data_IF_024350123490
#
_entry.id   IF_024350123490
#
_cell.length_a   1.000
_cell.length_b   1.000
_cell.length_c   1.000
_cell.angle_alpha   90.00
_cell.angle_beta   90.00
_cell.angle_gamma   90.00
#
_symmetry.space_group_name_H-M   'P 1'
#
loop_
_entity.id
_entity.type
_entity.pdbx_description
1 polymer ?
#
# COMPACT_ATOMS: atom_id res chain seq x y z
N UNK A 1 8.60 -38.18 27.80
CA UNK A 1 8.34 -37.67 29.33
C UNK A 1 9.02 -36.69 29.36
N UNK A 2 9.18 -35.90 29.46
CA UNK A 2 10.62 -35.11 30.21
C UNK A 2 9.68 -33.53 31.10
N UNK A 3 9.64 -34.32 32.26
CA UNK A 3 8.98 -33.29 33.24
C UNK A 3 9.73 -32.25 33.65
N UNK A 4 9.78 -30.71 33.45
CA UNK A 4 9.96 -29.77 33.48
C UNK A 4 9.10 -29.20 34.98
N UNK A 5 10.49 -29.50 36.21
CA UNK A 5 9.53 -29.70 37.84
C UNK A 5 10.10 -27.78 37.57
N UNK A 6 9.44 -26.56 37.67
CA UNK A 6 9.17 -26.32 38.84
C UNK A 6 10.16 -24.69 38.91
N UNK A 7 11.02 -24.27 38.14
CA UNK A 7 11.68 -23.52 38.06
C UNK A 7 10.67 -21.87 37.33
N UNK A 8 10.24 -20.54 38.13
CA UNK A 8 9.25 -19.93 37.25
C UNK A 8 10.27 -18.64 36.48
N UNK A 9 11.51 -18.67 36.35
CA UNK A 9 12.14 -18.22 35.60
C UNK A 9 12.28 -19.01 34.10
N UNK A 10 12.16 -20.54 33.97
CA UNK A 10 12.21 -20.99 32.95
C UNK A 10 10.96 -20.56 32.29
N UNK A 11 9.54 -21.18 33.11
CA UNK A 11 8.26 -20.26 32.17
C UNK A 11 8.10 -18.79 32.30
N UNK A 12 8.88 -18.07 32.64
CA UNK A 12 9.04 -16.87 31.93
C UNK A 12 10.00 -16.79 30.47
N UNK A 13 11.09 -17.57 30.97
CA UNK A 13 11.99 -17.07 29.77
C UNK A 13 11.39 -17.98 28.20
N UNK A 14 10.32 -19.29 28.73
CA UNK A 14 9.59 -19.59 27.98
C UNK A 14 8.30 -18.74 26.92
N UNK A 15 8.13 -18.06 28.03
CA UNK A 15 6.48 -17.38 27.43
C UNK A 15 7.32 -15.90 27.02
N UNK A 16 8.33 -15.33 27.10
CA UNK A 16 9.19 -14.10 26.30
C UNK A 16 9.75 -14.74 24.98
N UNK A 17 9.81 -15.79 25.13
CA UNK A 17 10.52 -16.81 23.80
C UNK A 17 9.14 -17.09 22.99
N UNK A 18 8.15 -17.39 23.58
CA UNK A 18 6.60 -17.35 22.78
C UNK A 18 6.20 -15.95 22.42
N UNK A 19 6.35 -15.07 23.00
CA UNK A 19 6.08 -13.46 22.55
C UNK A 19 7.02 -13.20 21.66
N UNK A 20 8.32 -13.27 21.89
CA UNK A 20 9.13 -12.94 20.75
C UNK A 20 8.96 -13.77 19.55
N UNK A 21 8.70 -15.13 19.67
CA UNK A 21 8.06 -15.55 18.30
C UNK A 21 6.68 -15.42 17.58
N UNK A 22 6.11 -14.05 18.38
CA UNK A 22 5.03 -13.53 18.14
C UNK A 22 4.90 -12.67 17.08
N UNK A 23 6.03 -12.44 16.36
CA UNK A 23 6.35 -11.15 15.35
C UNK A 23 6.19 -12.08 14.09
N UNK A 24 4.67 -12.29 13.77
CA UNK A 24 4.80 -12.75 12.03
C UNK A 24 4.98 -11.34 11.48
N UNK A 25 6.33 -11.35 10.93
CA UNK A 25 6.83 -10.46 9.90
C UNK A 25 5.47 -10.55 9.04
N UNK A 26 4.44 -9.11 9.09
CA UNK A 26 3.26 -9.02 8.58
C UNK A 26 4.44 -8.45 7.64
N UNK A 27 4.86 -8.99 6.67
CA UNK A 27 5.81 -8.50 5.25
C UNK A 27 4.61 -7.33 4.62
N UNK A 28 5.34 -6.40 4.76
CA UNK A 28 4.52 -4.95 4.04
C UNK A 28 4.54 -4.92 2.78
N UNK A 29 2.77 -5.50 2.83
CA UNK A 29 2.51 -5.97 1.28
C UNK A 29 2.35 -4.33 0.01
N UNK A 30 3.75 -3.98 0.50
CA UNK A 30 3.73 -2.88 -0.25
C UNK A 30 5.29 -2.71 -0.14
N UNK A 31 6.08 -1.96 -1.41
CA UNK A 31 7.67 -1.71 -1.38
C UNK A 31 7.54 -0.41 -1.97
N UNK A 32 8.54 0.57 -1.08
CA UNK A 32 8.57 1.82 -1.85
C UNK A 32 9.89 2.21 -2.07
N UNK A 33 10.39 2.88 -3.24
CA UNK A 33 11.96 3.33 -3.68
C UNK A 33 11.22 4.67 -4.21
N UNK A 34 12.44 5.93 -3.45
CA UNK A 34 12.28 7.09 -3.48
C UNK A 34 12.92 7.41 -4.80
N UNK A 35 12.29 8.40 -5.32
CA UNK A 35 12.70 9.00 -6.87
C UNK A 35 11.91 10.36 -7.53
N UNK A 36 12.63 10.98 -7.87
CA UNK A 36 11.66 12.28 -8.59
C UNK A 36 10.41 12.06 -9.66
N UNK A 37 10.59 10.85 -9.64
CA UNK A 37 9.40 10.04 -11.01
C UNK A 37 9.06 8.91 -10.03
N UNK A 38 8.15 8.73 -9.20
CA UNK A 38 7.27 6.98 -8.58
C UNK A 38 6.70 6.69 -9.64
N UNK A 39 7.12 5.22 -10.27
CA UNK A 39 6.48 4.42 -10.74
C UNK A 39 5.61 3.00 -9.80
N UNK A 40 3.99 3.02 -10.55
CA UNK A 40 3.03 2.53 -9.50
C UNK A 40 3.03 0.79 -10.11
N UNK A 41 3.22 -0.23 -9.56
CA UNK A 41 3.78 -1.65 -9.66
C UNK A 41 2.43 -2.38 -9.10
N UNK A 42 1.81 -3.74 -9.27
CA UNK A 42 0.90 -4.25 -9.64
C UNK A 42 1.58 -5.67 -9.34
N UNK A 43 1.77 -6.18 -8.65
CA UNK A 43 2.13 -8.02 -8.68
C UNK A 43 1.74 -8.95 -7.77
N UNK A 44 1.49 -10.34 -8.52
CA UNK A 44 1.07 -11.48 -7.27
C UNK A 44 1.67 -11.89 -7.15
N UNK A 45 2.46 -11.69 -5.78
CA UNK A 45 4.18 -11.71 -5.10
C UNK A 45 3.15 -13.14 -4.30
N UNK A 46 1.89 -13.25 -3.91
CA UNK A 46 1.29 -14.28 -3.16
C UNK A 46 0.07 -14.31 -4.12
N UNK A 47 0.40 -15.87 -3.64
CA UNK A 47 -1.07 -16.77 -4.12
C UNK A 47 -2.44 -15.96 -3.10
N UNK A 48 -4.02 -16.45 -3.39
CA UNK A 48 -4.97 -16.53 -2.85
C UNK A 48 -5.16 -17.26 -1.49
N UNK A 49 -5.39 -16.46 0.09
CA UNK A 49 -5.07 -16.77 0.85
C UNK A 49 -6.28 -17.83 1.24
N UNK A 50 -6.60 -18.36 1.47
CA UNK A 50 -7.99 -19.30 2.42
C UNK A 50 -9.07 -18.23 3.50
N UNK A 51 -10.25 -18.38 3.28
CA UNK A 51 -11.17 -17.61 3.50
C UNK A 51 -10.63 -17.07 5.05
N UNK A 52 -10.82 -15.96 5.31
CA UNK A 52 -10.45 -15.17 6.77
C UNK A 52 -8.81 -14.86 6.18
N UNK A 53 -7.87 -14.96 5.59
CA UNK A 53 -6.26 -15.17 5.62
C UNK A 53 -6.37 -14.32 3.97
N UNK A 54 -6.11 -12.83 3.94
CA UNK A 54 -6.15 -11.79 3.40
C UNK A 54 -5.12 -12.84 1.57
N UNK A 55 -4.28 -13.17 2.39
CA UNK A 55 -2.66 -13.61 1.04
C UNK A 55 -2.63 -15.08 1.39
N UNK A 56 -1.76 -15.92 0.97
CA UNK A 56 -1.76 -17.34 0.74
C UNK A 56 -0.36 -17.48 0.83
N UNK A 57 0.27 -18.24 0.09
CA UNK A 57 2.08 -18.51 0.09
C UNK A 57 2.55 -17.62 -1.32
N UNK A 58 3.68 -17.41 -1.16
CA UNK A 58 4.83 -16.85 -2.32
C UNK A 58 4.52 -17.58 -3.53
N UNK A 59 4.27 -16.89 -4.06
CA UNK A 59 4.64 -17.29 -5.81
C UNK A 59 5.77 -16.77 -6.33
N UNK A 60 6.75 -17.35 -6.68
CA UNK A 60 8.52 -17.32 -7.15
C UNK A 60 8.60 -17.08 -8.39
N UNK A 61 7.52 -17.48 -9.34
CA UNK A 61 8.28 -17.93 -10.64
C UNK A 61 7.51 -17.03 -11.27
N UNK A 62 5.92 -16.50 -11.20
CA UNK A 62 4.94 -15.30 -11.78
C UNK A 62 4.53 -14.10 -10.77
N UNK A 63 5.19 -14.07 -9.64
CA UNK A 63 5.23 -13.06 -8.69
C UNK A 63 6.67 -12.32 -8.60
N UNK A 64 7.38 -13.05 -7.99
CA UNK A 64 9.04 -12.29 -7.47
C UNK A 64 9.39 -12.20 -8.85
N UNK A 65 9.98 -13.18 -9.32
CA UNK A 65 10.27 -13.02 -10.90
C UNK A 65 9.89 -11.36 -11.68
N UNK A 66 8.50 -11.67 -12.07
CA UNK A 66 8.27 -9.81 -12.36
C UNK A 66 8.88 -9.04 -11.47
N UNK A 67 8.09 -8.78 -10.29
CA UNK A 67 8.95 -7.62 -9.06
C UNK A 67 10.02 -7.42 -9.90
N UNK A 68 11.05 -8.49 -9.37
CA UNK A 68 12.77 -8.00 -9.95
C UNK A 68 12.54 -7.45 -10.76
N UNK A 69 12.06 -8.24 -12.58
CA UNK A 69 12.45 -7.46 -13.52
C UNK A 69 12.27 -5.97 -13.47
N UNK A 70 10.79 -5.70 -12.34
CA UNK A 70 10.71 -4.15 -12.64
C UNK A 70 11.67 -3.47 -11.73
N UNK A 71 12.10 -4.17 -10.75
CA UNK A 71 13.71 -3.57 -10.16
C UNK A 71 14.60 -3.41 -10.95
N UNK A 72 14.87 -4.47 -12.00
CA UNK A 72 16.33 -4.63 -12.59
C UNK A 72 16.11 -3.60 -13.57
N UNK A 73 15.07 -3.09 -14.10
CA UNK A 73 14.84 -2.16 -15.42
C UNK A 73 14.99 -0.96 -14.76
N UNK A 74 14.28 -0.79 -13.26
CA UNK A 74 14.68 0.53 -12.66
C UNK A 74 16.28 1.04 -12.57
N UNK A 75 17.20 -0.62 -12.57
CA UNK A 75 18.37 -0.06 -12.32
C UNK A 75 18.94 0.54 -13.13
N UNK A 76 18.44 -0.30 -14.70
CA UNK A 76 19.43 -0.19 -15.59
C UNK A 76 18.59 1.13 -16.72
N UNK A 77 17.72 1.81 -15.92
CA UNK A 77 17.40 3.10 -16.45
C UNK A 77 18.14 4.36 -15.98
N UNK A 78 17.95 4.10 -14.41
CA UNK A 78 18.55 5.13 -13.63
C UNK A 78 20.30 4.96 -13.91
N UNK A 79 20.28 3.91 -14.29
CA UNK A 79 22.28 3.55 -14.27
C UNK A 79 22.67 4.19 -15.88
N UNK A 80 21.34 4.65 -16.42
CA UNK A 80 21.73 5.01 -18.14
C UNK A 80 22.39 6.59 -18.33
N UNK A 81 23.06 7.13 -18.26
CA UNK A 81 23.16 8.30 -18.79
C UNK A 81 22.15 9.28 -19.89
N UNK A 82 22.32 8.41 -20.59
CA UNK A 82 21.25 8.26 -22.12
C UNK A 82 19.91 8.88 -21.74
N UNK A 83 19.25 8.00 -20.71
CA UNK A 83 17.47 7.65 -20.30
C UNK A 83 17.75 8.81 -19.37
N UNK A 84 16.74 9.80 -19.54
CA UNK A 84 16.29 10.85 -18.19
C UNK A 84 17.19 11.23 -17.71
N UNK A 85 18.37 12.10 -18.61
CA UNK A 85 19.15 12.69 -17.50
C UNK A 85 18.53 13.62 -16.75
N UNK A 86 18.99 13.68 -15.29
CA UNK A 86 18.80 14.56 -14.47
C UNK A 86 17.31 14.13 -13.60
N UNK A 87 16.62 12.80 -13.59
CA UNK A 87 15.29 12.18 -13.28
C UNK A 87 16.06 10.83 -13.00
N UNK A 88 15.41 10.64 -11.78
CA UNK A 88 15.53 9.48 -10.74
C UNK A 88 14.34 8.77 -10.74
N UNK A 89 13.98 7.61 -11.53
CA UNK A 89 12.66 6.73 -11.02
C UNK A 89 12.63 6.25 -10.08
N UNK A 90 11.74 6.24 -8.88
CA UNK A 90 11.23 5.92 -7.87
C UNK A 90 10.21 4.46 -8.21
N UNK A 91 9.92 3.75 -7.39
CA UNK A 91 8.72 2.92 -7.17
C UNK A 91 7.84 2.29 -6.35
N UNK A 92 6.69 2.41 -6.35
CA UNK A 92 5.70 2.20 -5.26
C UNK A 92 4.77 0.77 -6.03
N UNK A 93 5.53 -0.38 -4.76
CA UNK A 93 5.06 -1.75 -6.20
C UNK A 93 3.94 -2.07 -4.62
N UNK A 94 2.89 -2.86 -4.77
CA UNK A 94 2.05 -3.17 -4.39
C UNK A 94 1.55 -4.57 -4.69
N UNK A 95 1.06 -5.76 -3.72
CA UNK A 95 1.14 -7.28 -3.39
C UNK A 95 -0.28 -6.82 -4.06
N UNK A 96 -0.89 -7.82 -5.12
CA UNK A 96 -2.09 -8.57 -5.38
C UNK A 96 -3.06 -9.58 -5.02
N UNK A 97 -1.52 -10.28 -4.16
CA UNK A 97 -2.48 -11.42 -3.19
C UNK A 97 -3.36 -12.47 -4.15
N UNK A 98 -3.01 -12.40 -6.02
CA UNK A 98 -3.58 -12.83 -6.84
C UNK A 98 -5.47 -12.94 -6.69
N UNK A 99 -5.60 -11.51 -6.21
CA UNK A 99 -7.37 -11.58 -5.51
C UNK A 99 -7.50 -10.07 -6.29
N UNK A 100 -9.19 -10.14 -7.34
CA UNK A 100 -9.20 -8.87 -7.52
C UNK A 100 -9.81 -7.59 -6.56
N UNK A 101 -10.64 -7.81 -5.68
CA UNK A 101 -11.21 -7.21 -4.70
C UNK A 101 -9.69 -6.52 -4.10
N UNK A 102 -8.78 -7.05 -3.71
CA UNK A 102 -7.35 -6.69 -3.10
C UNK A 102 -6.86 -6.19 -3.86
N UNK A 103 -6.66 -6.28 -5.49
CA UNK A 103 -5.50 -5.35 -5.97
C UNK A 103 -6.41 -3.90 -6.43
N UNK A 104 -8.18 -3.96 -6.36
CA UNK A 104 -8.70 -2.74 -6.46
C UNK A 104 -8.45 -2.00 -5.28
N UNK A 105 -8.36 -2.56 -3.65
CA UNK A 105 -8.26 -1.30 -2.80
C UNK A 105 -6.51 -1.50 -3.08
N UNK A 106 -5.60 -2.13 -3.08
CA UNK A 106 -4.38 -1.65 -3.34
C UNK A 106 -4.11 -0.42 -4.20
N UNK A 107 -4.83 -0.45 -5.60
CA UNK A 107 -5.07 0.15 -6.67
C UNK A 107 -5.41 2.20 -6.33
N UNK A 108 -6.39 1.33 -5.51
CA UNK A 108 -7.11 2.71 -4.84
C UNK A 108 -5.41 3.83 -4.03
N UNK A 109 -4.67 3.17 -3.67
CA UNK A 109 -4.26 4.27 -2.65
C UNK A 109 -3.27 4.61 -3.51
N UNK A 110 -2.79 4.13 -5.29
CA UNK A 110 -2.28 5.15 -5.62
C UNK A 110 -3.04 6.84 -6.20
N UNK A 111 -4.52 6.48 -6.29
CA UNK A 111 -5.01 7.43 -6.81
C UNK A 111 -5.85 8.60 -5.29
N UNK A 112 -5.54 7.74 -4.25
CA UNK A 112 -6.13 8.66 -3.17
C UNK A 112 -4.77 10.04 -3.18
N UNK A 113 -3.63 9.95 -3.27
CA UNK A 113 -2.76 11.03 -3.36
C UNK A 113 -3.26 11.88 -4.38
N UNK A 114 -3.94 11.45 -5.48
CA UNK A 114 -4.35 12.37 -6.54
C UNK A 114 -5.68 13.29 -6.27
N UNK A 115 -6.51 12.49 -5.86
CA UNK A 115 -7.86 13.20 -4.78
C UNK A 115 -7.61 14.05 -4.30
N UNK A 116 -6.25 14.59 -3.06
CA UNK A 116 -6.25 15.28 -1.88
C UNK A 116 -5.36 16.44 -2.82
N UNK A 117 -4.58 16.14 -4.26
CA UNK A 117 -4.29 17.19 -4.55
C UNK A 117 -5.08 18.28 -5.42
N UNK A 118 -6.72 17.77 -5.53
CA UNK A 118 -7.53 18.29 -6.83
C UNK A 118 -7.67 19.22 -5.48
N UNK A 119 -8.00 18.92 -4.30
CA UNK A 119 -8.80 19.83 -3.34
C UNK A 119 -8.23 21.19 -2.97
N UNK A 120 -7.01 21.87 -3.53
CA UNK A 120 -6.21 22.98 -3.13
C UNK A 120 -6.75 24.07 -4.23
N UNK A 121 -7.68 23.99 -5.86
CA UNK A 121 -7.82 24.27 -6.44
C UNK A 121 -9.31 24.62 -6.23
N UNK A 122 -10.30 24.22 -4.98
CA UNK A 122 -11.38 24.81 -4.38
C UNK A 122 -11.39 25.55 -3.91
N UNK A 123 -11.58 26.58 -4.12
CA UNK A 123 -12.40 28.16 -3.33
C UNK A 123 -13.42 28.26 -2.96
N UNK A 124 -14.20 27.95 -1.72
CA UNK A 124 -15.72 28.83 -1.43
C UNK A 124 -15.47 30.14 -2.08
N UNK A 125 -16.24 30.70 -2.43
CA UNK A 125 -16.63 32.16 -3.04
C UNK A 125 -16.48 33.35 -1.59
N UNK A 126 -17.01 32.69 -0.79
CA UNK A 126 -16.32 33.61 0.48
C UNK A 126 -14.68 33.37 1.40
N UNK A 127 -13.89 32.78 0.33
CA UNK A 127 -12.71 32.70 0.96
C UNK A 127 -12.32 31.32 2.05
N UNK A 128 -13.66 30.77 2.71
CA UNK A 128 -13.19 29.81 3.58
C UNK A 128 -12.76 28.78 3.05
N UNK A 129 -12.16 27.97 3.95
CA UNK A 129 -11.60 26.22 3.35
C UNK A 129 -12.78 25.60 3.46
N UNK A 130 -12.52 25.34 2.19
CA UNK A 130 -13.59 24.05 1.91
C UNK A 130 -13.60 22.97 3.13
N UNK A 131 -14.33 22.26 3.25
CA UNK A 131 -14.46 20.49 4.27
C UNK A 131 -14.49 19.80 3.94
N UNK A 132 -13.54 18.88 3.53
CA UNK A 132 -13.64 17.69 3.23
C UNK A 132 -13.98 16.52 3.97
N UNK A 133 -15.47 15.79 3.89
CA UNK A 133 -15.88 14.57 4.45
C UNK A 133 -15.48 13.35 3.62
N UNK A 134 -14.60 12.41 4.60
CA UNK A 134 -14.51 11.34 3.54
C UNK A 134 -15.47 10.78 3.00
N UNK A 135 -16.02 10.55 2.17
CA UNK A 135 -16.92 9.68 1.55
C UNK A 135 -17.15 8.37 2.01
N UNK A 136 -18.85 8.47 2.63
CA UNK A 136 -19.37 7.35 2.48
C UNK A 136 -19.23 6.48 1.54
N UNK A 137 -19.10 5.10 1.13
CA UNK A 137 -18.60 4.25 0.21
C UNK A 137 -20.39 3.90 0.32
N UNK A 138 -21.40 4.61 -0.81
CA UNK A 138 -22.63 4.27 -1.23
C UNK A 138 -22.16 3.77 -3.05
N UNK A 139 -22.72 2.67 -3.22
CA UNK A 139 -22.43 2.15 -4.63
C UNK A 139 -23.02 2.94 -5.97
N UNK A 140 -22.02 3.46 -6.73
CA UNK A 140 -22.57 4.10 -7.70
C UNK A 140 -21.77 5.61 -7.76
N UNK A 141 -20.24 5.86 -8.19
CA UNK A 141 -19.42 6.63 -8.66
C UNK A 141 -19.05 7.60 -7.38
N UNK A 142 -17.94 7.45 -6.94
CA UNK A 142 -17.86 8.66 -5.88
C UNK A 142 -17.38 9.89 -6.47
N UNK A 143 -18.35 10.58 -6.17
CA UNK A 143 -17.94 12.37 -6.44
C UNK A 143 -17.82 13.00 -5.00
N UNK A 144 -16.72 13.21 -4.37
CA UNK A 144 -16.34 13.67 -3.39
C UNK A 144 -17.42 15.28 -3.44
N UNK A 145 -17.93 15.35 -2.09
CA UNK A 145 -18.63 16.53 -2.47
C UNK A 145 -18.12 17.82 -1.73
N UNK A 146 -17.12 18.48 -2.18
CA UNK A 146 -16.63 19.71 -1.94
C UNK A 146 -18.09 20.74 -0.90
N UNK A 147 -17.88 20.60 0.35
CA UNK A 147 -19.13 20.91 1.13
C UNK A 147 -18.72 22.50 1.26
N UNK A 148 -19.25 23.47 0.76
CA UNK A 148 -18.72 25.03 1.17
C UNK A 148 -20.38 25.16 2.34
N UNK A 149 -19.73 25.70 3.37
CA UNK A 149 -20.43 25.96 4.37
C UNK A 149 -21.90 26.72 4.41
N UNK A 150 -22.09 27.77 3.49
CA UNK A 150 -23.31 27.89 2.73
C UNK A 150 -23.29 27.57 1.50
N UNK A 151 -24.73 27.09 1.23
CA UNK A 151 -25.07 26.32 0.34
C UNK A 151 -25.43 26.88 -1.55
N UNK A 152 -23.86 27.71 -1.56
CA UNK A 152 -23.91 28.06 -2.83
C UNK A 152 -23.30 27.67 -3.70
N UNK A 153 -23.39 26.56 -4.37
CA UNK A 153 -22.62 25.56 -5.67
C UNK A 153 -22.86 26.11 -6.74
N UNK A 154 -22.52 26.88 -7.80
CA UNK A 154 -23.05 26.69 -9.18
C UNK A 154 -22.36 26.35 -9.65
N UNK A 155 -22.94 25.65 -10.92
CA UNK A 155 -22.13 24.80 -12.32
C UNK A 155 -20.67 24.67 -12.56
#
# INVERSE_FOLDING_TARGET
MFGFSGSPFLRVVFLLLHLAVSQEIYAPHSIRVEGDVTLGGLFPVHARGVPGVPCGDIKKENGIHRLEAMMYALDQINGDEDLLPNVTLGARILDTCSRDTHALEQSLTFVQALIQKDTSDVRCTNGDPPLFVKPEKVGGGARVPALCPSWWLTS
#
